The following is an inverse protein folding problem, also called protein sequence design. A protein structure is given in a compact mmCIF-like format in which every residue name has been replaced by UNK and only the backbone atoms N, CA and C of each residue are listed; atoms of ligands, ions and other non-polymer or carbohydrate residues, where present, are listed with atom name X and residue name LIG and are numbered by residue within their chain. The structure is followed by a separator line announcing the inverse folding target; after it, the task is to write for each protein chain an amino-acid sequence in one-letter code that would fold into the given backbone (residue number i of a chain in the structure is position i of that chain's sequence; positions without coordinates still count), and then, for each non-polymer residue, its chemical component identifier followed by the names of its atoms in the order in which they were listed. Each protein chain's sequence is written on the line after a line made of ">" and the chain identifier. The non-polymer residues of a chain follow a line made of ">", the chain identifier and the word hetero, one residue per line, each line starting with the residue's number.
data_IF_269446223694
#
_entry.id   IF_269446223694
#
_cell.length_a   1.000
_cell.length_b   1.000
_cell.length_c   1.000
_cell.angle_alpha   90.00
_cell.angle_beta   90.00
_cell.angle_gamma   90.00
#
_symmetry.space_group_name_H-M   'P 1'
#
loop_
_entity.id
_entity.type
_entity.pdbx_description
1 polymer ?
#
# COMPACT_ATOMS: atom_id res chain seq x y z
N UNK A 1 -18.81 27.99 -43.01
CA UNK A 1 -17.85 26.81 -42.22
C UNK A 1 -17.97 26.94 -40.78
N UNK A 2 -19.19 25.86 -40.55
CA UNK A 2 -19.54 25.78 -39.03
C UNK A 2 -18.52 25.06 -38.44
N UNK A 3 -17.84 25.91 -37.34
CA UNK A 3 -16.26 25.11 -36.60
C UNK A 3 -17.02 24.25 -35.46
N UNK A 4 -16.96 22.82 -36.08
CA UNK A 4 -17.10 21.78 -35.02
C UNK A 4 -16.23 21.74 -33.91
N UNK A 5 -17.23 22.28 -32.76
CA UNK A 5 -16.27 22.20 -31.31
C UNK A 5 -15.51 20.92 -30.85
N UNK A 6 -14.44 20.75 -30.78
CA UNK A 6 -14.41 19.20 -30.60
C UNK A 6 -14.70 18.84 -28.81
N UNK A 7 -15.35 18.19 -28.82
CA UNK A 7 -15.92 17.84 -27.56
C UNK A 7 -13.94 17.16 -26.79
N UNK A 8 -13.95 18.05 -25.53
CA UNK A 8 -12.72 18.13 -24.80
C UNK A 8 -13.14 16.30 -24.14
N UNK A 9 -12.76 15.50 -24.18
CA UNK A 9 -12.83 13.83 -23.81
C UNK A 9 -12.63 14.41 -21.92
N UNK A 10 -13.90 13.73 -20.96
CA UNK A 10 -13.86 14.13 -20.17
C UNK A 10 -13.18 13.07 -19.38
N UNK A 11 -12.26 13.78 -18.16
CA UNK A 11 -11.14 13.01 -17.82
C UNK A 11 -11.21 12.65 -16.34
N UNK A 12 -10.99 11.55 -15.49
CA UNK A 12 -11.46 11.39 -14.19
C UNK A 12 -10.67 12.31 -13.28
N UNK A 13 -11.50 12.60 -11.86
CA UNK A 13 -10.65 13.15 -11.00
C UNK A 13 -9.35 12.42 -10.67
N UNK A 14 -9.01 11.16 -10.25
CA UNK A 14 -8.20 10.14 -10.01
C UNK A 14 -7.20 10.21 -11.03
N UNK A 15 -7.75 10.25 -12.14
CA UNK A 15 -7.01 10.12 -12.98
C UNK A 15 -5.52 11.33 -13.02
N UNK A 16 -6.03 12.52 -12.89
CA UNK A 16 -5.65 14.06 -12.87
C UNK A 16 -4.65 13.81 -11.65
N UNK A 17 -5.32 13.55 -10.73
CA UNK A 17 -4.86 13.40 -9.00
C UNK A 17 -3.75 12.94 -9.10
N UNK A 18 -3.87 11.17 -9.53
CA UNK A 18 -2.64 10.21 -9.78
C UNK A 18 -1.49 10.80 -10.33
N UNK A 19 -1.60 11.68 -11.77
CA UNK A 19 -0.63 12.69 -12.44
C UNK A 19 -0.29 13.78 -11.69
N UNK A 20 -0.61 14.50 -10.71
CA UNK A 20 -0.27 15.61 -9.92
C UNK A 20 0.44 14.83 -8.73
N UNK A 21 0.29 13.95 -8.20
CA UNK A 21 1.03 13.12 -7.13
C UNK A 21 2.13 12.62 -7.72
N UNK A 22 2.20 11.59 -8.49
CA UNK A 22 3.02 11.20 -9.40
C UNK A 22 4.43 12.04 -9.38
N UNK A 23 4.08 13.68 -10.22
CA UNK A 23 5.13 14.19 -10.10
C UNK A 23 5.57 15.10 -8.99
N UNK A 24 4.57 14.69 -7.90
CA UNK A 24 5.06 14.97 -6.00
C UNK A 24 5.65 13.28 -5.44
N UNK A 25 6.22 12.42 -6.03
CA UNK A 25 6.35 11.09 -4.72
C UNK A 25 5.45 9.93 -5.20
N UNK A 26 5.77 8.65 -5.02
CA UNK A 26 5.51 7.26 -5.77
C UNK A 26 4.72 6.85 -7.17
N UNK A 27 5.10 6.33 -7.83
CA UNK A 27 4.22 5.28 -8.44
C UNK A 27 3.80 3.92 -7.63
N UNK A 28 2.30 4.21 -8.56
CA UNK A 28 1.24 3.33 -7.37
C UNK A 28 0.45 3.62 -6.66
N UNK A 29 0.21 5.01 -6.45
CA UNK A 29 -0.80 5.85 -5.54
C UNK A 29 -2.27 5.37 -5.82
N UNK A 30 -2.76 4.54 -5.11
CA UNK A 30 -4.40 4.28 -5.49
C UNK A 30 -5.42 5.34 -4.78
N UNK A 31 -6.10 6.09 -5.73
CA UNK A 31 -6.43 7.33 -5.10
C UNK A 31 -8.37 6.84 -4.53
N UNK A 32 -8.85 7.36 -3.39
CA UNK A 32 -9.91 6.44 -2.96
C UNK A 32 -11.33 7.86 -3.21
N UNK A 33 -12.19 7.69 -4.15
CA UNK A 33 -13.44 8.40 -3.67
C UNK A 33 -14.44 8.77 -1.93
N UNK A 34 -13.96 9.53 -1.60
CA UNK A 34 -14.36 9.36 -0.40
C UNK A 34 -15.46 10.30 0.28
N UNK A 35 -16.35 10.41 0.97
CA UNK A 35 -17.43 11.23 1.33
C UNK A 35 -16.97 11.34 3.03
N UNK A 36 -17.00 13.03 3.64
CA UNK A 36 -16.86 13.07 4.50
C UNK A 36 -18.25 14.63 4.79
N UNK A 37 -19.01 14.27 5.90
CA UNK A 37 -19.78 15.42 6.06
C UNK A 37 -21.02 15.76 4.49
N UNK A 38 -20.95 14.37 3.87
CA UNK A 38 -21.42 14.65 2.69
C UNK A 38 -20.87 15.68 1.62
N UNK A 39 -19.80 16.29 1.73
CA UNK A 39 -19.01 16.40 0.35
C UNK A 39 -18.23 15.28 0.47
N UNK A 40 -17.95 15.11 -1.65
CA UNK A 40 -17.37 14.49 -1.99
C UNK A 40 -15.42 15.05 -1.86
N UNK A 41 -15.08 13.93 -1.34
CA UNK A 41 -12.94 14.85 -1.37
C UNK A 41 -12.05 13.01 -1.91
N UNK A 42 -11.09 12.99 -2.23
CA UNK A 42 -10.60 11.83 -2.43
C UNK A 42 -9.42 11.48 -1.80
N UNK A 43 -9.03 10.83 -1.32
CA UNK A 43 -8.00 10.26 -0.16
C UNK A 43 -6.93 9.66 -1.10
N UNK A 44 -5.70 10.19 -0.57
CA UNK A 44 -4.56 9.48 -0.90
C UNK A 44 -4.25 8.45 0.23
N UNK A 45 -4.04 7.62 0.10
CA UNK A 45 -3.15 6.48 0.99
C UNK A 45 -1.83 6.54 1.22
N UNK A 46 -0.75 7.00 1.97
CA UNK A 46 0.42 7.43 2.59
C UNK A 46 1.19 6.14 3.49
N UNK A 47 2.24 5.92 3.31
CA UNK A 47 2.71 4.98 4.17
C UNK A 47 2.69 5.20 5.57
N UNK A 48 2.54 6.77 5.91
CA UNK A 48 2.56 7.27 7.71
C UNK A 48 0.79 7.20 7.99
N UNK A 49 -0.46 7.26 6.87
CA UNK A 49 -1.38 7.34 7.14
C UNK A 49 -2.45 7.61 6.03
N UNK A 50 -2.92 8.36 6.00
CA UNK A 50 -4.03 8.99 4.68
C UNK A 50 -4.36 10.25 4.77
N UNK A 51 -4.36 11.04 3.55
CA UNK A 51 -4.50 12.65 3.03
C UNK A 51 -6.17 12.60 2.46
N UNK A 52 -6.33 13.70 2.58
CA UNK A 52 -7.30 14.00 2.38
C UNK A 52 -8.04 15.40 1.19
N UNK A 53 -8.22 14.97 -0.08
CA UNK A 53 -8.08 16.26 -0.80
C UNK A 53 -9.34 16.82 -1.11
N UNK A 54 -9.62 18.03 -1.39
CA UNK A 54 -10.70 18.81 -2.20
C UNK A 54 -9.74 18.88 -3.41
N UNK A 55 -10.41 18.69 -4.60
CA UNK A 55 -10.12 18.69 -6.38
C UNK A 55 -10.72 19.40 -7.02
N UNK A 56 -10.87 20.43 -7.80
CA UNK A 56 -11.48 21.13 -8.71
C UNK A 56 -10.93 20.97 -10.01
N UNK A 57 -11.89 20.55 -11.01
CA UNK A 57 -10.66 20.46 -12.43
C UNK A 57 -11.41 21.66 -13.26
N UNK A 58 -10.64 22.05 -14.15
CA UNK A 58 -11.23 23.02 -15.50
C UNK A 58 -10.55 22.44 -16.57
N UNK A 59 -11.07 23.32 -17.55
CA UNK A 59 -10.90 23.24 -19.15
C UNK A 59 -9.88 24.50 -19.53
N UNK A 60 -8.19 23.78 -19.56
CA UNK A 60 -7.66 25.03 -20.28
C UNK A 60 -6.56 24.01 -21.57
N UNK A 61 -7.62 25.06 -22.49
CA UNK A 61 -7.32 24.46 -23.79
C UNK A 61 -8.09 23.43 -24.14
N UNK A 62 -7.70 22.37 -25.40
CA UNK A 62 -8.09 21.17 -25.06
C UNK A 62 -8.36 19.92 -24.38
N UNK A 63 -7.76 20.44 -22.79
CA UNK A 63 -7.52 19.22 -22.06
C UNK A 63 -7.76 19.79 -20.73
N UNK A 64 -8.92 18.72 -20.08
CA UNK A 64 -9.29 19.15 -18.57
C UNK A 64 -7.66 18.98 -17.65
N UNK A 65 -7.64 19.94 -16.72
CA UNK A 65 -6.91 19.84 -16.01
C UNK A 65 -7.08 20.27 -14.57
N UNK A 66 -6.40 20.61 -13.78
CA UNK A 66 -6.97 20.96 -11.81
C UNK A 66 -6.57 22.10 -11.80
N UNK A 67 -7.40 22.41 -11.63
CA UNK A 67 -8.02 24.56 -11.41
C UNK A 67 -6.80 24.06 -9.61
N UNK A 68 -7.45 23.31 -8.96
CA UNK A 68 -7.44 23.49 -7.65
C UNK A 68 -7.15 22.07 -6.69
N UNK A 69 -6.11 21.83 -6.14
CA UNK A 69 -5.91 20.77 -5.17
C UNK A 69 -5.83 21.31 -3.85
N UNK A 70 -6.19 21.23 -2.69
CA UNK A 70 -6.35 21.57 -1.20
C UNK A 70 -6.44 20.03 -0.37
N UNK A 71 -5.08 20.22 0.07
CA UNK A 71 -4.93 19.17 1.37
C UNK A 71 -6.47 19.71 2.77
N UNK A 72 -7.36 18.63 3.18
CA UNK A 72 -8.62 19.51 3.89
C UNK A 72 -8.14 18.23 5.48
N UNK A 73 -7.90 17.37 5.27
CA UNK A 73 -6.86 16.58 6.26
C UNK A 73 -6.02 15.56 6.15
N UNK A 74 -5.37 15.69 7.09
CA UNK A 74 -3.96 14.57 7.24
C UNK A 74 -4.44 13.58 8.55
N UNK A 75 -4.38 12.66 8.00
CA UNK A 75 -4.09 11.52 9.73
C UNK A 75 -3.26 10.84 9.48
N UNK A 76 -2.01 10.27 10.80
CA UNK A 76 -1.10 9.07 10.98
C UNK A 76 -2.08 7.70 11.09
N UNK A 77 -1.32 6.67 10.76
CA UNK A 77 -2.23 5.59 11.08
C UNK A 77 -2.03 5.59 12.97
N UNK A 78 -1.48 5.87 13.59
CA UNK A 78 -0.91 6.36 14.88
C UNK A 78 -2.54 6.83 15.26
N UNK A 79 -2.70 7.92 14.88
CA UNK A 79 -3.92 8.37 15.19
C UNK A 79 -5.25 7.46 15.79
N UNK A 80 -5.60 6.38 15.47
CA UNK A 80 -6.69 5.70 15.33
C UNK A 80 -5.70 4.51 16.26
N UNK A 81 -6.67 3.82 17.03
CA UNK A 81 -6.61 2.99 17.74
C UNK A 81 -7.72 1.69 17.80
N UNK A 82 -9.00 1.88 16.95
CA UNK A 82 -9.58 0.78 16.28
C UNK A 82 -10.87 1.55 15.20
N UNK A 83 -11.18 0.77 14.83
CA UNK A 83 -11.90 1.21 13.21
C UNK A 83 -13.55 0.14 13.52
N UNK A 84 -14.45 0.83 13.61
CA UNK A 84 -16.03 0.33 13.48
C UNK A 84 -15.90 0.25 11.44
N UNK A 85 -16.41 -0.96 11.25
CA UNK A 85 -16.62 -1.12 9.57
C UNK A 85 -17.93 -1.49 9.50
N UNK A 86 -18.65 -0.36 8.68
CA UNK A 86 -20.49 -0.64 7.99
C UNK A 86 -20.29 -0.63 6.87
N UNK A 87 -20.65 -2.18 5.94
CA UNK A 87 -20.83 -2.38 4.44
C UNK A 87 -21.57 -2.11 4.31
N UNK A 88 -22.01 -1.40 3.22
CA UNK A 88 -23.17 -1.12 2.44
C UNK A 88 -22.73 -1.47 0.71
N UNK A 89 -24.30 -1.99 -0.03
CA UNK A 89 -24.23 -2.59 -0.55
C UNK A 89 -23.12 -1.54 -1.79
N UNK A 90 -23.08 -0.29 -2.12
CA UNK A 90 -22.93 0.97 -2.53
C UNK A 90 -21.51 1.89 -2.03
N UNK A 91 -21.21 1.37 -1.05
CA UNK A 91 -19.92 2.30 0.31
C UNK A 91 -19.84 0.93 1.40
N UNK A 92 -18.30 1.69 2.00
CA UNK A 92 -18.28 1.12 3.68
C UNK A 92 -18.28 2.05 4.65
N UNK A 93 -18.76 2.42 5.53
CA UNK A 93 -18.03 3.53 6.36
C UNK A 93 -17.21 3.36 7.41
N UNK A 94 -16.51 3.62 7.33
CA UNK A 94 -15.45 3.89 9.09
C UNK A 94 -15.65 4.71 10.10
N UNK A 95 -15.82 4.23 10.95
CA UNK A 95 -15.75 5.40 12.07
C UNK A 95 -15.31 4.68 13.16
N UNK A 96 -13.98 6.09 13.16
CA UNK A 96 -12.55 5.72 14.21
C UNK A 96 -12.42 6.05 15.46
N UNK A 97 -12.46 5.26 16.69
CA UNK A 97 -12.09 5.51 17.66
C UNK A 97 -11.97 7.29 18.19
N UNK A 98 -11.34 8.58 16.98
CA UNK A 98 -11.56 9.86 17.61
C UNK A 98 -12.79 10.45 17.12
N UNK A 99 -14.31 9.72 16.46
CA UNK A 99 -15.12 10.38 16.94
C UNK A 99 -15.16 10.50 15.12
N UNK A 100 -13.74 10.51 14.30
CA UNK A 100 -14.02 10.93 12.69
C UNK A 100 -14.42 9.47 11.75
N UNK A 101 -15.66 10.31 10.77
CA UNK A 101 -16.40 9.00 9.99
C UNK A 101 -16.04 9.60 8.75
N UNK A 102 -15.51 8.18 8.06
CA UNK A 102 -15.25 8.47 6.61
C UNK A 102 -15.92 6.68 5.91
N UNK A 103 -16.79 7.88 4.70
CA UNK A 103 -17.20 6.78 4.13
C UNK A 103 -16.63 6.42 2.38
N UNK A 104 -16.22 5.54 2.28
CA UNK A 104 -15.75 4.77 0.72
C UNK A 104 -16.75 4.62 -0.02
N UNK A 105 -16.34 4.44 -1.48
CA UNK A 105 -17.20 3.79 -2.36
C UNK A 105 -16.67 2.31 -2.57
N UNK A 106 -17.94 1.84 -2.97
CA UNK A 106 -17.86 0.21 -2.85
C UNK A 106 -16.91 -0.49 -3.85
N UNK A 107 -16.22 0.52 -5.04
CA UNK A 107 -14.81 0.19 -5.22
C UNK A 107 -13.60 0.11 -4.71
N UNK A 108 -13.44 0.49 -3.79
CA UNK A 108 -12.33 0.51 -2.96
C UNK A 108 -12.90 -0.09 -1.19
N UNK A 109 -11.99 -1.30 -1.34
CA UNK A 109 -11.95 -1.53 0.89
C UNK A 109 -10.45 -0.26 1.05
N UNK A 110 -10.88 -0.15 2.14
CA UNK A 110 -9.74 0.44 2.94
C UNK A 110 -9.38 -0.60 4.39
N UNK A 111 -10.50 -1.74 4.18
CA UNK A 111 -10.30 -2.39 5.73
C UNK A 111 -8.58 -3.22 5.65
N UNK A 112 -8.05 -3.75 4.28
CA UNK A 112 -6.73 -4.21 4.36
C UNK A 112 -5.87 -3.51 4.68
N UNK A 113 -5.81 -2.35 4.45
CA UNK A 113 -4.82 -1.31 4.32
C UNK A 113 -4.81 -0.96 6.11
N UNK A 114 -6.25 -0.85 6.36
CA UNK A 114 -6.09 -0.55 8.09
C UNK A 114 -5.84 -1.87 8.98
N UNK A 115 -6.11 -2.64 8.36
CA UNK A 115 -5.69 -4.52 9.28
C UNK A 115 -3.85 -4.60 9.23
N UNK A 116 -3.19 -3.91 7.59
CA UNK A 116 -1.74 -4.64 8.03
C UNK A 116 -0.91 -3.22 8.53
N UNK A 117 -1.99 -2.29 9.41
CA UNK A 117 -1.64 -1.28 9.97
C UNK A 117 -1.47 -1.73 11.76
N UNK A 118 -2.06 -2.86 12.22
CA UNK A 118 -2.27 -3.85 13.61
C UNK A 118 -3.90 -2.38 14.00
N UNK A 119 -4.13 -1.71 12.82
CA UNK A 119 -5.38 -1.18 13.90
C UNK A 119 -6.53 -1.96 13.52
N UNK A 120 -7.10 -2.57 14.99
CA UNK A 120 -8.11 -3.19 14.97
C UNK A 120 -9.69 -2.61 14.33
N UNK A 121 -9.93 -4.01 13.29
CA UNK A 121 -11.43 -3.72 12.78
C UNK A 121 -12.33 -4.82 13.14
N UNK A 122 -13.11 -3.40 13.87
CA UNK A 122 -14.58 -3.98 13.95
C UNK A 122 -15.63 -4.00 12.92
N UNK A 123 -16.49 -5.16 12.89
CA UNK A 123 -17.53 -5.27 11.83
C UNK A 123 -18.88 -5.10 12.52
N UNK A 124 -20.23 -4.06 11.49
CA UNK A 124 -20.92 -3.99 12.59
C UNK A 124 -22.23 -4.57 11.83
N UNK A 125 -22.06 -6.08 12.51
CA UNK A 125 -23.02 -6.85 12.25
C UNK A 125 -24.64 -6.30 11.78
N UNK A 126 -25.36 -6.54 10.83
CA UNK A 126 -26.80 -6.12 10.40
C UNK A 126 -27.38 -7.15 10.29
N UNK A 127 -28.99 -7.37 10.43
CA UNK A 127 -29.43 -8.60 9.91
C UNK A 127 -30.13 -8.11 8.79
N UNK A 128 -30.05 -9.28 7.97
CA UNK A 128 -30.27 -9.38 6.48
C UNK A 128 -31.33 -8.30 5.55
N UNK A 129 -32.42 -8.39 6.07
CA UNK A 129 -33.52 -7.59 5.60
C UNK A 129 -33.18 -5.98 5.78
N UNK A 130 -32.24 -5.12 6.46
CA UNK A 130 -31.44 -3.86 6.54
C UNK A 130 -30.45 -3.71 5.43
N UNK A 131 -30.65 -4.85 4.81
CA UNK A 131 -29.55 -5.22 3.66
C UNK A 131 -30.32 -4.40 2.27
N UNK A 132 -31.63 -4.14 2.40
CA UNK A 132 -32.87 -4.24 1.14
C UNK A 132 -33.10 -2.97 1.07
N UNK A 133 -32.91 -2.04 -0.40
CA UNK A 133 -33.04 -1.04 -0.40
C UNK A 133 -34.29 -0.50 -0.44
N UNK A 134 -34.92 0.42 0.39
CA UNK A 134 -36.22 0.82 1.02
C UNK A 134 -36.28 0.23 2.44
N UNK A 135 -35.77 -0.58 2.65
CA UNK A 135 -36.21 -1.18 4.45
C UNK A 135 -35.05 -0.40 5.09
N UNK A 136 -34.15 0.10 4.64
CA UNK A 136 -33.44 0.64 5.61
C UNK A 136 -33.32 1.81 6.71
N UNK A 137 -34.29 2.59 6.42
CA UNK A 137 -34.54 3.80 7.00
C UNK A 137 -35.46 3.54 7.98
N UNK A 138 -36.41 2.40 7.88
CA UNK A 138 -37.22 1.94 9.11
C UNK A 138 -38.78 3.18 9.03
N UNK A 139 -38.44 3.37 7.94
CA UNK A 139 -39.55 4.55 7.55
C UNK A 139 -40.71 4.26 6.55
N UNK A 140 -41.99 3.76 7.63
CA UNK A 140 -43.20 3.17 6.88
C UNK A 140 -43.61 3.12 5.24
N UNK A 141 -43.04 4.73 4.97
CA UNK A 141 -43.72 5.04 3.62
C UNK A 141 -42.58 4.55 2.81
N UNK A 142 -41.13 4.52 2.99
CA UNK A 142 -40.12 4.15 1.88
C UNK A 142 -39.75 2.69 2.08
N UNK A 143 -40.43 1.51 3.08
CA UNK A 143 -40.93 0.06 2.90
C UNK A 143 -42.05 -0.19 2.33
N UNK A 144 -43.18 0.71 2.51
CA UNK A 144 -44.17 0.76 1.29
C UNK A 144 -44.30 0.92 -0.32
N UNK A 145 -42.89 1.69 -0.51
CA UNK A 145 -42.99 2.47 -1.74
C UNK A 145 -42.00 0.87 -2.67
N UNK A 146 -41.46 0.75 -1.84
CA UNK A 146 -40.18 -0.24 -2.13
C UNK A 146 -41.02 -2.24 -2.50
N UNK A 147 -41.85 -2.25 -1.09
CA UNK A 147 -42.71 -3.22 -1.27
C UNK A 147 -42.95 -3.29 -2.68
N UNK A 148 -43.83 -2.20 -3.43
CA UNK A 148 -44.64 -1.69 -4.65
C UNK A 148 -43.72 -2.27 -5.65
N UNK A 149 -42.52 -1.57 -5.69
CA UNK A 149 -41.68 -1.83 -6.37
C UNK A 149 -40.90 -3.20 -7.25
N UNK A 150 -40.75 -4.02 -5.62
CA UNK A 150 -40.81 -5.18 -5.91
C UNK A 150 -41.41 -6.07 -6.43
N UNK A 151 -43.26 -5.83 -6.10
CA UNK A 151 -43.81 -6.59 -6.17
C UNK A 151 -44.00 -5.83 -7.90
N UNK A 152 -44.24 -4.92 -8.31
CA UNK A 152 -44.35 -4.83 -10.05
C UNK A 152 -43.07 -5.10 -10.80
N UNK A 153 -41.91 -5.65 -10.34
CA UNK A 153 -40.79 -6.02 -11.22
C UNK A 153 -41.59 -7.99 -10.85
N UNK A 154 -41.90 -8.48 -9.94
CA UNK A 154 -43.12 -9.26 -9.53
C UNK A 154 -43.86 -9.74 -11.07
N UNK A 155 -44.82 -8.59 -10.99
CA UNK A 155 -46.05 -8.70 -11.79
C UNK A 155 -45.50 -8.29 -13.05
N UNK A 156 -44.41 -7.77 -13.66
CA UNK A 156 -43.55 -7.61 -14.84
C UNK A 156 -43.26 -9.30 -15.30
N UNK A 157 -42.41 -9.88 -14.55
CA UNK A 157 -42.46 -11.53 -15.19
C UNK A 157 -43.52 -12.10 -14.92
N UNK A 158 -44.36 -11.73 -15.14
CA UNK A 158 -46.13 -12.85 -14.54
C UNK A 158 -46.78 -12.30 -15.94
N UNK A 159 -46.49 -11.09 -16.03
CA UNK A 159 -47.94 -10.37 -17.12
C UNK A 159 -47.84 -11.24 -18.27
N UNK A 160 -46.30 -12.36 -18.98
CA UNK A 160 -46.22 -13.36 -19.90
C UNK A 160 -47.57 -14.41 -20.00
N UNK A 161 -48.82 -14.69 -19.17
CA UNK A 161 -49.76 -15.71 -19.76
C UNK A 161 -51.03 -15.21 -19.57
N UNK A 162 -51.57 -15.09 -19.93
CA UNK A 162 -53.20 -15.41 -20.34
C UNK A 162 -54.12 -13.86 -20.56
N UNK A 163 -55.11 -13.78 -20.96
CA UNK A 163 -55.79 -12.77 -21.99
C UNK A 163 -57.09 -13.24 -21.85
N UNK A 164 -58.18 -13.12 -21.06
CA UNK A 164 -59.65 -12.44 -20.84
C UNK A 164 -60.54 -13.57 -21.43
N UNK A 165 -61.84 -13.88 -20.48
CA UNK A 165 -63.07 -13.74 -20.65
C UNK A 165 -64.31 -13.97 -21.68
N UNK A 166 -65.03 -14.43 -21.58
CA UNK A 166 -66.78 -13.84 -21.08
C UNK A 166 -68.12 -15.04 -21.18
N UNK A 167 -68.33 -15.33 -19.97
CA UNK A 167 -70.19 -15.11 -19.63
C UNK A 167 -70.95 -15.72 -20.81
N UNK A 168 -72.10 -17.00 -20.25
CA UNK A 168 -73.38 -16.92 -20.07
C UNK A 168 -74.27 -18.53 -20.57
N UNK A 169 -74.34 -19.05 -19.79
CA UNK A 169 -75.64 -19.89 -19.01
C UNK A 169 -75.97 -20.31 -17.70
N UNK A 170 -76.36 -19.64 -17.26
CA UNK A 170 -76.18 -19.51 -15.29
C UNK A 170 -77.24 -21.03 -14.99
N UNK A 171 -77.59 -22.15 -15.46
CA UNK A 171 -78.69 -22.47 -14.70
C UNK A 171 -78.59 -24.17 -15.15
N UNK A 172 -77.92 -24.84 -15.86
CA UNK A 172 -77.71 -25.94 -15.84
C UNK A 172 -76.07 -26.10 -15.24
N UNK A 173 -75.28 -25.06 -14.37
CA UNK A 173 -74.05 -24.68 -14.14
C UNK A 173 -74.29 -25.79 -12.26
N UNK A 174 -75.36 -25.88 -11.70
CA UNK A 174 -75.37 -26.50 -10.22
C UNK A 174 -74.58 -27.97 -9.85
N UNK A 175 -74.63 -28.64 -10.23
CA UNK A 175 -74.71 -29.89 -10.53
C UNK A 175 -73.94 -30.48 -11.77
N UNK A 176 -73.48 -29.87 -12.78
CA UNK A 176 -72.22 -30.20 -13.74
C UNK A 176 -71.16 -29.47 -12.71
N UNK A 177 -71.02 -28.23 -12.06
CA UNK A 177 -69.72 -27.31 -11.22
C UNK A 177 -69.66 -27.79 -10.05
N UNK A 178 -70.30 -28.77 -9.85
CA UNK A 178 -69.97 -29.38 -8.50
C UNK A 178 -68.96 -30.63 -8.90
N UNK A 179 -68.78 -31.38 -9.95
CA UNK A 179 -68.44 -32.70 -10.90
C UNK A 179 -67.23 -31.68 -11.19
N UNK A 180 -67.29 -31.04 -11.92
CA UNK A 180 -66.06 -30.28 -12.63
C UNK A 180 -65.41 -29.16 -11.63
N UNK A 181 -66.37 -28.62 -11.14
CA UNK A 181 -65.03 -28.21 -9.47
C UNK A 181 -64.40 -29.35 -9.16
N UNK A 182 -64.67 -30.45 -8.12
CA UNK A 182 -63.95 -31.43 -7.78
C UNK A 182 -63.10 -32.06 -8.58
N UNK A 183 -63.14 -31.84 -10.00
CA UNK A 183 -61.90 -32.24 -11.27
C UNK A 183 -60.84 -30.72 -11.31
N UNK A 184 -61.20 -29.73 -11.52
CA UNK A 184 -60.67 -28.66 -11.25
C UNK A 184 -59.86 -28.38 -9.82
N UNK A 185 -60.49 -28.82 -8.87
CA UNK A 185 -59.95 -28.48 -7.46
C UNK A 185 -58.63 -29.83 -7.81
N UNK A 186 -59.19 -31.28 -7.57
CA UNK A 186 -58.51 -32.12 -8.07
C UNK A 186 -57.11 -31.81 -9.02
N UNK A 187 -57.71 -31.49 -10.18
CA UNK A 187 -55.93 -30.82 -11.09
C UNK A 187 -55.41 -29.64 -10.83
N UNK A 188 -56.04 -28.79 -9.86
CA UNK A 188 -55.38 -27.36 -9.25
C UNK A 188 -54.53 -28.20 -8.18
N UNK A 189 -54.85 -29.20 -7.12
CA UNK A 189 -53.77 -29.86 -6.46
C UNK A 189 -53.17 -30.78 -6.90
N UNK A 190 -53.33 -31.15 -7.35
CA UNK A 190 -52.13 -32.01 -8.92
C UNK A 190 -51.16 -31.29 -9.26
N UNK A 191 -51.35 -30.15 -9.78
CA UNK A 191 -50.40 -28.93 -10.30
C UNK A 191 -49.54 -28.40 -9.58
N UNK A 192 -50.89 -27.47 -8.36
CA UNK A 192 -49.90 -27.22 -7.08
C UNK A 192 -49.12 -28.14 -6.38
N UNK A 193 -49.14 -29.30 -6.72
CA UNK A 193 -48.07 -30.59 -5.61
C UNK A 193 -47.02 -30.48 -6.36
N UNK A 194 -47.28 -30.67 -8.53
CA UNK A 194 -46.17 -30.85 -9.00
C UNK A 194 -45.41 -29.45 -9.51
N UNK A 195 -45.76 -28.38 -9.06
CA UNK A 195 -45.16 -26.74 -8.92
C UNK A 195 -44.73 -27.11 -7.78
N UNK A 196 -45.05 -27.60 -6.72
CA UNK A 196 -44.22 -27.52 -5.24
C UNK A 196 -42.55 -28.61 -4.92
N UNK A 197 -43.06 -29.80 -5.61
CA UNK A 197 -42.16 -30.69 -6.26
C UNK A 197 -40.65 -30.23 -7.19
N UNK A 198 -41.29 -29.03 -7.97
CA UNK A 198 -40.54 -28.44 -9.20
C UNK A 198 -39.81 -27.63 -8.22
N UNK A 199 -39.91 -26.69 -7.92
CA UNK A 199 -39.32 -25.78 -7.24
C UNK A 199 -38.69 -26.32 -5.45
N UNK A 200 -38.81 -27.34 -5.36
CA UNK A 200 -38.40 -27.89 -4.20
C UNK A 200 -36.84 -28.83 -4.86
N UNK A 201 -37.44 -29.24 -6.30
CA UNK A 201 -35.75 -29.62 -6.88
C UNK A 201 -34.81 -28.90 -7.51
N UNK A 202 -36.02 -27.69 -8.09
CA UNK A 202 -34.93 -26.33 -8.31
C UNK A 202 -34.33 -25.76 -7.31
N UNK A 203 -35.10 -25.82 -5.88
CA UNK A 203 -34.01 -25.26 -4.90
C UNK A 203 -33.54 -26.38 -4.33
N UNK A 204 -33.05 -27.23 -4.29
CA UNK A 204 -32.15 -28.48 -4.12
C UNK A 204 -30.70 -28.33 -4.88
N UNK A 205 -31.34 -27.84 -6.34
CA UNK A 205 -29.90 -27.70 -7.07
C UNK A 205 -29.70 -26.67 -6.81
N UNK A 206 -30.34 -25.99 -6.73
CA UNK A 206 -29.46 -24.21 -6.17
C UNK A 206 -28.67 -23.82 -4.86
N UNK A 207 -29.15 -24.96 -4.37
CA UNK A 207 -28.47 -25.38 -2.93
C UNK A 207 -27.15 -26.07 -3.37
N UNK A 208 -27.31 -27.08 -4.12
CA UNK A 208 -26.05 -28.04 -4.61
C UNK A 208 -25.05 -26.98 -5.34
N UNK A 209 -25.20 -26.01 -6.52
CA UNK A 209 -24.16 -25.31 -7.46
C UNK A 209 -23.83 -24.16 -5.94
N UNK A 210 -24.53 -23.21 -4.88
CA UNK A 210 -24.50 -22.10 -4.01
C UNK A 210 -23.48 -23.77 -3.32
N UNK A 211 -23.75 -24.26 -3.22
CA UNK A 211 -22.07 -25.22 -1.64
C UNK A 211 -21.11 -25.30 -3.24
N UNK A 212 -20.99 -25.81 -4.29
CA UNK A 212 -20.08 -26.11 -5.12
C UNK A 212 -19.30 -24.87 -5.25
N UNK A 213 -20.35 -23.53 -5.81
CA UNK A 213 -19.56 -22.45 -5.72
C UNK A 213 -18.56 -22.08 -4.41
N UNK A 214 -19.08 -22.41 -3.13
CA UNK A 214 -18.60 -22.22 -1.66
C UNK A 214 -17.41 -22.49 -1.69
N UNK A 215 -17.38 -23.78 -2.02
CA UNK A 215 -16.46 -25.02 -2.03
C UNK A 215 -15.61 -24.45 -3.05
N UNK A 216 -15.68 -24.21 -4.68
CA UNK A 216 -14.91 -23.71 -5.42
C UNK A 216 -13.96 -22.04 -4.87
N UNK A 217 -14.94 -21.62 -4.59
CA UNK A 217 -14.17 -20.08 -3.81
C UNK A 217 -13.35 -20.11 -2.59
N UNK A 218 -13.55 -20.95 -1.65
CA UNK A 218 -12.83 -21.48 -0.77
C UNK A 218 -11.63 -21.90 -1.22
N UNK A 219 -11.59 -23.10 -1.94
CA UNK A 219 -10.57 -23.96 -2.85
C UNK A 219 -9.50 -22.95 -3.34
N UNK A 220 -10.53 -22.20 -4.70
CA UNK A 220 -9.55 -20.78 -4.92
C UNK A 220 -8.63 -20.02 -3.87
N UNK A 221 -9.41 -19.22 -2.91
CA UNK A 221 -8.84 -18.49 -1.82
C UNK A 221 -7.60 -19.45 -1.10
N UNK A 222 -7.96 -20.36 -0.96
CA UNK A 222 -6.81 -21.07 -0.35
C UNK A 222 -5.76 -21.43 -1.66
N UNK A 223 -5.95 -21.51 -2.46
CA UNK A 223 -4.82 -21.67 -3.84
C UNK A 223 -4.17 -20.20 -3.82
N UNK A 224 -5.05 -19.30 -3.72
CA UNK A 224 -4.72 -17.96 -4.16
C UNK A 224 -3.55 -17.26 -2.41
N UNK A 225 -3.70 -17.87 -1.43
CA UNK A 225 -3.30 -17.78 -0.15
C UNK A 225 -2.30 -18.51 -0.07
N UNK A 226 -2.11 -19.78 -0.47
CA UNK A 226 -1.42 -20.76 -0.93
C UNK A 226 0.23 -20.10 -1.74
N UNK A 227 -0.18 -19.25 -2.86
CA UNK A 227 0.64 -18.30 -4.10
C UNK A 227 1.13 -17.81 -3.30
N UNK A 228 0.33 -16.58 -2.64
CA UNK A 228 1.29 -15.65 -2.14
C UNK A 228 2.51 -15.67 -0.72
N UNK A 229 2.01 -16.93 -0.03
CA UNK A 229 2.53 -17.59 1.10
C UNK A 229 4.15 -18.24 0.33
N UNK A 230 3.75 -18.70 -0.80
CA UNK A 230 5.20 -19.25 -1.75
C UNK A 230 5.73 -18.04 -2.53
N UNK A 231 5.25 -16.89 -2.35
CA UNK A 231 6.13 -15.51 -3.59
C UNK A 231 6.56 -15.02 -2.40
N UNK A 232 6.32 -14.79 -0.86
CA UNK A 232 6.87 -14.34 0.15
C UNK A 232 8.29 -14.86 0.91
N UNK A 233 8.28 -16.96 0.69
CA UNK A 233 9.52 -17.69 0.55
C UNK A 233 9.87 -17.32 -0.46
N UNK A 234 10.06 -16.72 -1.21
CA UNK A 234 10.97 -16.99 -2.57
C UNK A 234 12.20 -15.53 -2.03
N UNK A 235 11.78 -14.78 -1.19
CA UNK A 235 12.67 -13.46 -1.84
C UNK A 235 14.22 -13.49 -1.05
N UNK A 236 15.05 -13.97 -1.73
CA UNK A 236 16.31 -13.67 -0.93
C UNK A 236 16.69 -12.72 -0.05
N UNK A 237 17.39 -12.86 0.60
CA UNK A 237 17.91 -12.19 2.04
C UNK A 237 18.52 -10.68 1.45
N UNK A 238 19.52 -10.78 0.33
CA UNK A 238 19.92 -9.52 -0.19
C UNK A 238 18.21 -9.11 -0.53
N UNK A 239 17.13 -9.32 -1.51
CA UNK A 239 15.64 -8.64 -2.23
C UNK A 239 15.38 -7.88 -0.93
N UNK A 240 15.26 -9.22 0.18
CA UNK A 240 14.16 -8.48 1.50
C UNK A 240 15.16 -6.72 1.84
N UNK A 241 16.51 -7.61 2.44
CA UNK A 241 17.41 -6.12 2.42
C UNK A 241 16.85 -4.70 1.70
N UNK A 242 16.99 -5.36 0.36
CA UNK A 242 17.06 -4.10 -0.89
C UNK A 242 15.24 -3.51 -0.60
N UNK A 243 14.23 -4.03 -0.47
CA UNK A 243 13.55 -3.65 -0.17
C UNK A 243 12.83 -3.10 0.93
N UNK A 244 13.01 -3.57 2.09
CA UNK A 244 13.61 -2.50 3.53
C UNK A 244 14.55 -1.70 3.62
N UNK A 245 15.29 -1.33 2.42
CA UNK A 245 15.96 0.10 2.04
C UNK A 245 15.38 0.85 1.34
N UNK A 246 14.38 0.65 0.49
CA UNK A 246 14.04 1.58 -0.10
C UNK A 246 12.60 1.83 0.53
N UNK A 247 12.07 0.83 1.45
CA UNK A 247 11.01 1.41 2.60
C UNK A 247 11.20 2.54 3.09
N UNK A 248 12.26 2.84 3.40
CA UNK A 248 12.82 3.73 4.14
C UNK A 248 13.41 5.29 3.49
N UNK A 249 13.38 4.83 2.11
CA UNK A 249 13.07 6.56 1.56
C UNK A 249 12.33 7.01 1.54
N UNK A 250 10.95 6.86 1.75
CA UNK A 250 9.38 7.13 2.51
C UNK A 250 9.31 7.90 3.32
N UNK A 251 10.19 6.96 4.31
CA UNK A 251 10.72 7.63 6.08
C UNK A 251 11.40 8.97 5.76
N UNK A 252 12.04 9.40 4.48
CA UNK A 252 13.57 10.21 5.11
C UNK A 252 14.54 9.74 6.08
N UNK A 253 14.43 8.37 6.04
CA UNK A 253 15.78 7.35 6.97
C UNK A 253 16.70 6.52 5.88
N UNK A 254 16.44 6.64 4.84
CA UNK A 254 17.59 6.60 4.01
C UNK A 254 17.32 7.20 2.20
N UNK A 255 18.25 7.45 1.51
CA UNK A 255 18.17 7.99 0.40
C UNK A 255 18.47 7.57 -0.73
N UNK A 256 18.67 7.35 -1.62
CA UNK A 256 19.33 6.63 -3.02
C UNK A 256 20.44 7.46 -3.45
N UNK A 257 21.08 6.55 -4.49
CA UNK A 257 21.77 7.41 -5.19
C UNK A 257 21.08 8.55 -5.74
N UNK A 258 22.15 10.05 -6.42
CA UNK A 258 21.27 10.75 -7.15
C UNK A 258 22.12 12.01 -6.18
N UNK A 259 21.69 13.65 -6.71
CA UNK A 259 21.52 14.79 -6.61
C UNK A 259 21.04 15.61 -5.85
N UNK A 260 21.17 15.94 -4.33
CA UNK A 260 20.26 16.67 -3.72
C UNK A 260 20.32 18.06 -3.58
N UNK A 261 19.00 18.80 -3.00
CA UNK A 261 19.83 20.17 -2.98
C UNK A 261 19.65 20.32 -1.36
N UNK A 262 20.53 20.99 -0.85
CA UNK A 262 20.54 21.43 0.93
C UNK A 262 18.91 21.31 1.40
N UNK A 263 19.30 20.40 2.46
CA UNK A 263 17.73 20.35 3.24
C UNK A 263 17.23 19.08 2.93
N UNK A 264 17.23 18.37 1.53
CA UNK A 264 16.96 17.18 1.37
C UNK A 264 16.93 16.07 2.40
N UNK A 265 18.57 16.61 2.40
CA UNK A 265 18.92 15.04 3.66
C UNK A 265 19.32 15.52 4.99
N UNK A 266 18.55 15.25 5.90
CA UNK A 266 18.78 16.49 7.13
C UNK A 266 20.27 15.86 8.07
N UNK A 267 20.20 16.73 8.45
CA UNK A 267 21.75 16.99 9.19
C UNK A 267 22.15 15.64 10.51
N UNK A 268 23.23 14.81 10.14
CA UNK A 268 23.12 13.75 10.59
C UNK A 268 24.12 12.62 10.20
N UNK A 269 24.55 11.72 10.56
CA UNK A 269 25.74 10.51 10.21
C UNK A 269 24.79 9.35 9.80
N UNK A 270 25.20 9.11 8.42
CA UNK A 270 24.56 8.16 7.63
C UNK A 270 25.36 7.07 7.08
N UNK A 271 25.39 5.85 7.16
CA UNK A 271 26.12 4.80 6.67
C UNK A 271 25.93 5.30 4.98
N UNK A 272 27.07 5.20 4.48
CA UNK A 272 27.17 4.73 2.88
C UNK A 272 27.12 3.31 2.64
N UNK A 273 26.28 2.71 1.80
CA UNK A 273 26.10 1.48 1.56
C UNK A 273 26.69 1.96 -0.54
N UNK A 274 27.50 1.29 -0.89
CA UNK A 274 27.92 0.43 -2.50
C UNK A 274 26.89 -0.43 -2.48
N UNK A 275 26.58 -0.86 -3.62
CA UNK A 275 26.16 -2.10 -3.98
C UNK A 275 26.77 -2.34 -5.29
N UNK A 276 26.16 -3.68 -6.30
CA UNK A 276 26.96 -4.02 -7.56
C UNK A 276 25.62 -2.97 -8.55
N UNK A 277 26.43 -2.26 -9.20
CA UNK A 277 25.74 -1.56 -10.38
C UNK A 277 25.83 0.11 -9.51
N UNK A 278 26.09 0.17 -8.45
CA UNK A 278 26.26 1.70 -7.72
C UNK A 278 27.42 2.32 -7.56
N UNK A 279 28.07 3.65 -7.83
CA UNK A 279 29.42 4.62 -7.74
C UNK A 279 29.51 4.48 -6.56
N UNK A 280 30.93 5.02 -6.30
CA UNK A 280 31.37 4.76 -4.81
C UNK A 280 31.79 6.47 -4.41
N UNK A 281 31.07 7.25 -4.82
CA UNK A 281 31.41 8.30 -4.76
C UNK A 281 30.35 8.87 -3.84
N UNK A 282 31.02 9.72 -2.77
CA UNK A 282 29.82 10.89 -1.95
C UNK A 282 30.59 12.18 -2.15
N UNK A 283 30.03 13.42 -1.72
CA UNK A 283 30.18 14.66 -1.96
C UNK A 283 29.00 15.83 -1.03
N UNK A 284 29.47 16.26 -0.37
CA UNK A 284 28.89 17.85 -0.35
C UNK A 284 29.53 19.20 -0.44
N UNK A 285 28.64 20.32 -0.89
CA UNK A 285 29.17 20.97 -1.88
C UNK A 285 29.03 22.30 -1.38
N UNK A 286 28.88 23.58 -1.26
CA UNK A 286 28.29 24.62 -0.64
C UNK A 286 27.75 25.65 -1.61
N UNK A 287 27.14 26.03 -1.63
CA UNK A 287 26.13 26.45 -2.90
C UNK A 287 27.19 27.35 -3.92
N UNK A 288 28.20 27.47 -3.54
CA UNK A 288 29.13 28.26 -4.56
C UNK A 288 29.90 27.06 -5.28
N UNK A 289 29.67 25.49 -5.12
CA UNK A 289 30.00 24.35 -5.51
C UNK A 289 31.21 24.18 -5.31
N UNK A 290 31.90 25.18 -3.49
CA UNK A 290 33.04 24.66 -3.24
C UNK A 290 32.93 22.86 -2.34
N UNK A 291 33.78 22.39 -2.57
CA UNK A 291 33.51 20.80 -1.90
C UNK A 291 33.65 21.23 -0.73
N UNK A 292 32.97 20.79 0.80
CA UNK A 292 32.63 21.02 2.09
C UNK A 292 33.57 19.48 2.40
N UNK A 293 33.04 18.44 2.02
CA UNK A 293 33.80 17.47 2.39
C UNK A 293 33.61 16.51 0.71
N UNK A 294 34.20 15.36 0.65
CA UNK A 294 34.00 14.23 -0.28
C UNK A 294 34.97 13.15 0.07
N UNK A 295 34.22 12.02 -0.29
CA UNK A 295 35.15 10.84 -0.17
C UNK A 295 34.83 9.68 -1.62
N UNK A 296 35.60 8.92 -1.99
CA UNK A 296 35.76 7.67 -2.72
C UNK A 296 35.70 6.43 -1.87
N UNK A 297 34.20 5.67 -1.50
CA UNK A 297 34.15 4.78 -0.76
C UNK A 297 34.61 3.57 -1.63
N UNK A 298 35.61 2.36 -1.05
CA UNK A 298 36.09 1.03 -1.15
C UNK A 298 34.64 -0.19 -1.31
N UNK A 299 33.52 0.17 -0.02
CA UNK A 299 32.86 -0.40 -0.37
C UNK A 299 31.11 0.19 0.91
N UNK A 300 31.43 0.33 2.10
CA UNK A 300 30.80 0.94 2.58
C UNK A 300 31.90 1.98 3.59
N UNK A 301 30.98 2.52 4.68
CA UNK A 301 31.55 3.68 5.22
C UNK A 301 30.06 4.35 6.09
N UNK A 302 31.16 5.73 6.53
CA UNK A 302 29.98 6.54 7.11
C UNK A 302 30.13 8.41 6.92
N UNK A 303 29.13 9.18 6.42
CA UNK A 303 29.48 10.31 6.30
C UNK A 303 28.54 10.86 7.35
N UNK A 304 29.06 12.13 7.48
CA UNK A 304 28.23 13.24 8.07
C UNK A 304 27.75 14.21 7.34
N UNK A 305 26.22 14.32 7.37
CA UNK A 305 25.86 15.27 6.73
C UNK A 305 26.03 16.98 7.31
N UNK A 306 26.07 17.58 6.77
CA UNK A 306 26.37 18.92 7.39
C UNK A 306 25.07 20.29 7.49
N UNK A 307 24.00 19.61 6.36
CA UNK A 307 23.39 20.37 5.80
C UNK A 307 23.83 21.45 5.68
N UNK A 308 25.08 21.86 4.87
CA UNK A 308 25.57 22.95 4.53
C UNK A 308 25.36 23.00 2.78
N UNK A 309 25.01 22.32 2.21
CA UNK A 309 25.52 22.15 0.78
C UNK A 309 24.52 21.11 -0.01
N UNK A 310 24.88 21.02 -1.89
CA UNK A 310 24.08 20.17 -2.08
C UNK A 310 24.74 18.89 -2.02
N UNK A 311 24.12 17.93 -1.93
CA UNK A 311 24.99 16.37 -1.75
C UNK A 311 24.83 15.67 -3.17
N UNK A 312 26.03 15.09 -3.46
CA UNK A 312 25.90 14.12 -4.54
C UNK A 312 26.54 12.82 -3.76
N UNK A 313 25.90 11.83 -4.14
CA UNK A 313 25.94 10.15 -3.93
C UNK A 313 25.70 9.72 -4.63
N UNK A 314 26.74 8.30 -4.96
CA UNK A 314 26.68 6.99 -5.64
C UNK A 314 26.63 6.12 -4.96
N UNK A 315 26.24 6.34 -3.36
CA UNK A 315 25.60 4.49 -2.57
C UNK A 315 24.24 5.46 -2.01
N UNK A 316 23.95 4.56 -1.56
CA UNK A 316 22.70 4.85 -0.69
C UNK A 316 23.23 5.26 0.73
N UNK A 317 22.77 6.74 1.04
CA UNK A 317 23.20 6.56 2.35
C UNK A 317 21.80 6.52 3.41
N UNK A 318 21.96 6.12 4.33
CA UNK A 318 21.07 5.29 5.44
C UNK A 318 21.28 5.68 7.00
N UNK A 319 20.18 6.03 7.30
CA UNK A 319 20.43 7.05 8.97
C UNK A 319 20.44 5.84 9.88
N UNK A 320 21.56 6.39 10.53
CA UNK A 320 22.02 5.43 11.77
C UNK A 320 20.79 4.39 12.30
N UNK A 321 19.65 5.77 12.47
CA UNK A 321 18.65 5.31 13.92
C UNK A 321 17.90 4.33 12.73
N UNK A 322 17.97 3.88 11.87
CA UNK A 322 17.42 3.02 10.86
C UNK A 322 17.95 1.61 10.87
N UNK A 323 19.12 1.32 11.73
CA UNK A 323 19.59 0.08 11.73
C UNK A 323 18.59 -0.67 12.31
N UNK A 324 17.85 -0.14 13.39
CA UNK A 324 17.07 -1.37 14.38
C UNK A 324 16.06 -1.81 13.29
N UNK A 325 15.35 -0.51 12.68
CA UNK A 325 14.18 -0.95 11.90
C UNK A 325 14.40 -2.04 10.32
N UNK A 326 15.86 -1.98 10.44
CA UNK A 326 16.46 -3.46 8.82
C UNK A 326 16.99 -4.26 9.44
N UNK A 327 17.09 -4.76 11.35
CA UNK A 327 17.49 -5.40 11.60
C UNK A 327 19.14 -6.14 11.71
N UNK A 328 19.53 -5.00 11.94
CA UNK A 328 21.32 -4.87 11.34
C UNK A 328 21.96 -4.01 12.81
N UNK A 329 23.06 -4.45 12.53
CA UNK A 329 24.00 -3.70 13.88
C UNK A 329 25.02 -2.75 13.07
N UNK A 330 25.09 -2.49 12.23
CA UNK A 330 26.09 -1.88 11.41
C UNK A 330 25.99 -1.28 9.86
N UNK A 331 26.58 -0.63 9.40
CA UNK A 331 27.07 -0.31 7.59
C UNK A 331 27.17 -1.86 6.98
N UNK A 332 29.03 -2.45 7.88
CA UNK A 332 29.28 -3.68 7.42
C UNK A 332 27.92 -4.95 7.09
N UNK A 333 27.33 -5.05 7.52
CA UNK A 333 26.36 -6.48 7.70
C UNK A 333 25.29 -5.62 6.58
N UNK A 334 24.81 -4.16 6.61
CA UNK A 334 23.90 -4.36 5.42
C UNK A 334 24.72 -4.05 4.01
N UNK A 335 25.98 -4.02 3.82
CA UNK A 335 26.68 -4.53 3.00
C UNK A 335 27.55 -6.08 2.12
N UNK A 336 27.21 -6.55 3.67
CA UNK A 336 27.24 -8.10 3.30
C UNK A 336 25.66 -8.87 2.75
N UNK A 337 24.62 -8.28 3.32
CA UNK A 337 23.87 -8.63 2.56
C UNK A 337 23.08 -8.24 1.36
N UNK A 338 23.39 -6.93 1.18
CA UNK A 338 23.05 -6.31 -0.09
C UNK A 338 24.08 -7.05 -1.34
N UNK A 339 25.22 -7.15 -1.34
CA UNK A 339 26.46 -7.88 -2.07
C UNK A 339 26.27 -9.36 -1.76
N UNK A 340 25.56 -9.66 -1.10
CA UNK A 340 25.34 -11.34 -0.78
C UNK A 340 26.88 -11.35 -0.53
N UNK A 341 27.84 -11.15 0.30
CA UNK A 341 29.55 -11.43 0.66
C UNK A 341 28.73 -11.85 2.60
N UNK A 342 29.89 -12.59 2.99
CA UNK A 342 30.02 -12.42 4.41
C UNK A 342 31.33 -12.66 4.78
N UNK A 343 31.08 -12.09 6.10
CA UNK A 343 32.45 -11.45 6.77
C UNK A 343 33.40 -11.11 6.20
N UNK A 344 33.08 -9.69 5.77
CA UNK A 344 33.27 -9.28 4.85
C UNK A 344 34.73 -8.24 6.00
N UNK A 345 36.14 -8.27 5.38
CA UNK A 345 37.28 -7.63 6.52
C UNK A 345 38.07 -6.68 4.92
N UNK A 346 37.49 -6.33 3.74
CA UNK A 346 38.51 -5.70 3.27
C UNK A 346 38.17 -4.35 3.24
N UNK A 347 38.69 -3.52 2.22
CA UNK A 347 39.09 -1.77 2.01
C UNK A 347 37.24 -1.38 2.57
N UNK A 348 37.22 -0.71 3.67
CA UNK A 348 35.97 -0.38 4.04
C UNK A 348 36.43 1.09 5.31
N UNK A 349 35.30 1.94 5.56
CA UNK A 349 35.22 3.32 6.49
C UNK A 349 34.10 2.31 8.00
N UNK A 350 35.06 1.20 8.93
CA UNK A 350 34.58 0.16 9.75
C UNK A 350 34.07 0.93 11.26
N UNK A 351 32.93 1.32 11.25
CA UNK A 351 32.73 2.27 12.95
C UNK A 351 32.91 0.81 14.01
N UNK A 352 34.00 1.57 14.96
CA UNK A 352 34.37 0.57 15.58
C UNK A 352 33.45 0.44 17.06
N UNK A 353 33.04 -0.29 17.14
CA UNK A 353 31.94 -0.59 18.61
C UNK A 353 30.49 -1.25 17.87
N UNK A 354 30.26 -0.75 16.48
CA UNK A 354 29.43 -1.44 15.48
C UNK A 354 29.37 -1.76 14.44
N UNK A 355 30.48 -2.15 13.69
CA UNK A 355 31.11 -3.09 12.39
C UNK A 355 32.02 -4.30 12.93
N UNK A 356 32.91 -3.30 13.66
CA UNK A 356 34.08 -4.56 14.62
C UNK A 356 34.34 -3.49 15.87
N UNK A 357 35.10 -5.24 16.80
CA UNK A 357 34.72 -4.43 18.42
C UNK A 357 36.07 -3.88 18.30
N UNK A 358 36.39 -3.03 19.63
CA UNK A 358 37.62 -2.13 19.81
C UNK A 358 38.94 -2.89 20.08
N UNK A 359 39.81 -2.71 19.96
CA UNK A 359 41.26 -3.83 20.12
C UNK A 359 42.28 -3.60 19.30
N UNK A 360 43.16 -4.28 19.22
CA UNK A 360 44.46 -4.30 18.05
C UNK A 360 44.11 -5.07 16.60
N UNK A 361 44.42 -4.73 15.59
CA UNK A 361 44.03 -5.29 14.21
C UNK A 361 45.39 -5.41 13.39
N UNK A 362 45.85 -6.36 12.49
CA UNK A 362 46.56 -6.39 12.14
C UNK A 362 45.90 -6.46 10.17
N UNK A 363 46.24 -4.97 9.61
CA UNK A 363 46.04 -5.02 8.68
C UNK A 363 46.88 -5.72 7.74
N UNK A 364 46.63 -5.63 6.66
CA UNK A 364 47.33 -6.95 4.88
C UNK A 364 46.74 -5.87 3.96
N UNK A 365 47.86 -5.15 3.05
CA UNK A 365 47.91 -4.48 2.18
C UNK A 365 47.30 -5.60 0.68
N UNK A 366 46.75 -4.73 -0.39
CA UNK A 366 47.03 -5.50 -1.61
C UNK A 366 48.14 -4.92 -2.62
N UNK A 367 49.09 -4.62 -2.01
CA UNK A 367 50.64 -3.57 -2.49
C UNK A 367 50.81 -2.26 -1.83
N UNK A 368 50.58 -1.79 -2.30
CA UNK A 368 50.37 0.00 -1.76
C UNK A 368 49.33 0.32 -0.78
N UNK A 369 48.96 0.05 0.37
CA UNK A 369 47.70 0.53 0.99
C UNK A 369 48.17 1.58 1.84
N UNK A 370 46.56 1.99 2.12
CA UNK A 370 46.34 3.15 3.41
C UNK A 370 45.33 2.78 4.51
N UNK A 371 45.76 3.13 5.36
CA UNK A 371 44.94 2.83 6.90
C UNK A 371 45.04 4.17 7.55
N UNK A 372 43.52 4.50 8.07
CA UNK A 372 43.53 5.93 9.42
C UNK A 372 42.74 5.11 10.04
N UNK A 373 43.33 5.57 11.53
CA UNK A 373 42.16 5.77 12.60
C UNK A 373 41.59 7.18 13.09
N UNK A 374 40.34 7.29 12.68
CA UNK A 374 39.52 8.38 12.44
C UNK A 374 38.53 8.55 13.82
N UNK A 375 38.67 10.19 14.05
CA UNK A 375 37.95 10.28 15.17
C UNK A 375 36.10 10.25 15.21
N UNK A 376 35.41 10.29 14.03
CA UNK A 376 34.39 10.51 13.56
C UNK A 376 34.45 10.04 12.32
N UNK A 377 32.85 10.05 11.64
CA UNK A 377 32.80 9.51 9.95
C UNK A 377 33.59 10.92 9.24
N UNK A 378 33.30 10.50 8.07
CA UNK A 378 33.47 11.82 6.76
C UNK A 378 33.14 13.03 7.23
N UNK A 379 33.49 13.79 7.01
CA UNK A 379 32.83 15.05 7.24
C UNK A 379 32.46 16.05 7.99
N UNK A 380 33.21 14.89 9.23
CA UNK A 380 32.75 15.09 10.92
C UNK A 380 33.86 14.66 11.42
N UNK A 381 35.63 14.31 11.04
CA UNK A 381 36.35 13.87 11.88
C UNK A 381 37.36 14.65 12.10
N UNK A 382 38.76 14.11 12.72
CA UNK A 382 39.88 14.97 12.83
C UNK A 382 40.61 12.86 12.30
N UNK A 383 42.27 13.21 12.19
CA UNK A 383 43.00 11.94 11.97
C UNK A 383 43.78 12.02 13.23
N UNK A 384 43.16 10.25 14.13
CA UNK A 384 43.60 10.17 14.95
C UNK A 384 45.49 9.72 14.72
N UNK A 385 45.34 8.33 13.99
CA UNK A 385 46.38 7.58 13.06
C UNK A 385 46.45 7.51 11.97
N UNK A 386 47.62 7.54 11.10
CA UNK A 386 47.36 7.32 9.49
C UNK A 386 48.85 6.66 9.26
N UNK A 387 48.95 6.15 7.98
CA UNK A 387 49.95 5.00 7.38
C UNK A 387 49.78 4.79 6.32
N UNK A 388 50.42 4.95 5.36
CA UNK A 388 50.71 4.21 3.65
C UNK A 388 51.65 3.09 4.09
N UNK A 389 51.41 1.79 3.98
CA UNK A 389 52.08 0.57 4.25
C UNK A 389 52.05 -0.38 3.08
N UNK A 390 52.91 -1.09 3.33
CA UNK A 390 53.18 -2.39 1.96
C UNK A 390 53.46 -3.81 3.29
N UNK A 391 52.37 -4.31 2.93
CA UNK A 391 52.44 -5.61 3.47
C UNK A 391 51.59 -5.43 4.92
N UNK A 392 52.14 -5.94 6.08
CA UNK A 392 51.63 -5.93 7.31
C UNK A 392 51.45 -4.42 8.21
N UNK A 393 50.26 -4.08 8.59
CA UNK A 393 50.25 -2.93 9.98
C UNK A 393 49.45 -2.98 10.92
N UNK A 394 49.93 -2.64 11.96
CA UNK A 394 49.28 -3.11 12.98
C UNK A 394 49.06 -1.67 13.53
N UNK A 395 47.04 -1.78 14.02
CA UNK A 395 46.90 -0.53 14.83
C UNK A 395 46.07 -0.56 15.94
N UNK A 396 45.75 0.25 16.24
CA UNK A 396 44.84 -0.20 17.86
C UNK A 396 43.69 0.97 17.60
N UNK A 397 42.30 0.56 18.20
CA UNK A 397 41.43 1.18 17.70
C UNK A 397 40.31 1.28 18.85
N UNK A 398 39.78 2.00 19.67
CA UNK A 398 38.67 2.55 20.37
C UNK A 398 37.42 2.34 20.46
N UNK A 399 36.46 2.54 21.00
CA UNK A 399 34.89 2.29 20.70
C UNK A 399 34.73 3.91 20.19
N UNK A 400 34.18 3.71 19.09
CA UNK A 400 33.88 5.29 18.54
C UNK A 400 34.54 5.58 17.44
N UNK A 401 35.43 5.36 17.49
CA UNK A 401 36.39 5.53 16.28
C UNK A 401 35.95 5.25 14.97
N UNK A 402 36.79 5.34 13.95
CA UNK A 402 36.17 4.86 12.51
C UNK A 402 38.13 4.63 11.72
N UNK A 403 38.04 3.13 11.87
CA UNK A 403 39.00 2.74 10.69
C UNK A 403 38.75 2.53 9.20
N UNK A 404 39.26 3.96 9.09
CA UNK A 404 39.43 3.78 7.19
C UNK A 404 40.69 2.43 6.77
N UNK A 405 40.33 1.86 5.50
CA UNK A 405 41.16 0.91 4.82
C UNK A 405 40.98 0.99 3.91
N UNK A 406 41.76 1.53 3.01
CA UNK A 406 42.23 1.10 1.73
C UNK A 406 43.13 0.26 0.92
N UNK A 407 42.01 -0.07 -0.43
CA UNK A 407 43.69 -1.75 -0.75
C UNK A 407 44.50 -2.32 -0.14
N UNK A 408 43.41 -2.95 1.23
CA UNK A 408 44.10 -3.83 2.41
C UNK A 408 42.44 -4.76 2.87
N UNK A 409 43.01 -5.21 3.77
CA UNK A 409 41.76 -6.24 4.97
C UNK A 409 42.07 -6.52 6.32
N UNK A 410 41.67 -6.66 6.85
CA UNK A 410 42.11 -7.03 8.42
C UNK A 410 42.20 -8.58 8.36
N UNK A 411 43.62 -8.50 8.50
CA UNK A 411 44.13 -10.01 8.22
C UNK A 411 43.97 -10.68 10.40
N UNK A 412 43.87 -11.67 10.13
CA UNK A 412 43.58 -13.08 11.54
C UNK A 412 44.69 -12.86 11.98
#
# INVERSE_FOLDING_TARGET
>A
MSKEKKKVKSVAHEVLLAKYFEERIYKKNKIYRVTIENKPLFMLITPEGFEIYFAKKTVSGEEEVLEKVELKYSFSWNDFSSVTVDKFALSTLYQFNTGFTLKVDASNDLTEELQSHDIPVTFLERKWYNKILGFRSKNKWKMVVAVIGYLFIISAVFDGFIESDAEKAEQAAIQAENAEKAKIEADQKAKKEAERKAEAAEAMKRADEEAAKKKADEEAAKKKADEEAKKEAEKTPQQKMIENITGLFALKQAFDTGSYIKGDIPAGEYAFISFSGSGKYYAEKDPAGNIIDNENFDSFGYVYVNDAGNIETQGVLINIAAFGTLGVSGAKQIYEIVNNVQDYKDSAWYKVGVDIPPGQYVIESYGQGYVAVMAGPVGKSDIVDNENFNGRYTTNVTNGQYLQISKGKIAQ
#
